data_IF_424455785944
#
_entry.id   IF_424455785944
#
_cell.length_a   1.000
_cell.length_b   1.000
_cell.length_c   1.000
_cell.angle_alpha   90.00
_cell.angle_beta   90.00
_cell.angle_gamma   90.00
#
_symmetry.space_group_name_H-M   'P 1'
#
loop_
_entity.id
_entity.type
_entity.pdbx_description
1 polymer ?
#
# COMPACT_ATOMS: atom_id res chain seq x y z
N UNK A 1 5.17 -17.88 8.82
CA UNK A 1 4.40 -17.63 7.94
C UNK A 1 4.90 -16.46 8.16
N UNK A 2 4.65 -14.89 6.48
CA UNK A 2 4.12 -13.51 6.70
C UNK A 2 2.81 -13.55 6.43
N UNK A 3 2.06 -12.75 7.31
CA UNK A 3 0.79 -12.45 7.35
C UNK A 3 0.72 -11.35 6.07
N UNK A 4 -0.17 -11.57 5.16
CA UNK A 4 -0.10 -10.71 4.13
C UNK A 4 -1.74 -10.37 4.05
N UNK A 5 -2.23 -9.26 4.44
CA UNK A 5 -3.61 -8.87 4.16
C UNK A 5 -4.20 -8.66 2.91
N UNK A 6 -5.16 -8.68 2.57
CA UNK A 6 -6.43 -8.71 1.52
C UNK A 6 -5.51 -9.39 0.24
N UNK A 7 -5.19 -8.69 -0.19
CA UNK A 7 -4.98 -9.51 -2.16
C UNK A 7 -3.55 -8.47 -2.78
N UNK A 8 -2.93 -9.51 -3.13
CA UNK A 8 -2.03 -8.11 -4.05
C UNK A 8 -1.37 -7.26 -4.77
N UNK A 9 -0.87 -6.10 -4.34
CA UNK A 9 -1.20 -4.82 -5.07
C UNK A 9 -0.72 -4.94 -6.88
N UNK A 10 -2.10 -4.54 -7.35
CA UNK A 10 -1.56 -4.68 -8.90
C UNK A 10 -0.96 -4.00 -9.50
N UNK A 11 -0.31 -4.21 -10.42
CA UNK A 11 0.83 -2.92 -11.24
C UNK A 11 0.23 -1.76 -11.68
N UNK A 12 -1.07 -2.22 -12.07
CA UNK A 12 -1.80 -1.11 -12.52
C UNK A 12 -2.96 -0.01 -11.75
N UNK A 13 -2.87 1.20 -11.58
CA UNK A 13 -4.41 1.12 -10.54
C UNK A 13 -5.66 1.25 -11.14
N UNK A 14 -5.64 0.86 -12.67
CA UNK A 14 -7.31 1.01 -13.40
C UNK A 14 -7.39 -0.68 -13.19
N UNK A 15 -6.58 -1.39 -12.57
CA UNK A 15 -6.89 -3.03 -12.03
C UNK A 15 -7.24 -3.21 -10.71
N UNK A 16 -7.32 -1.73 -10.12
CA UNK A 16 -8.04 -2.12 -8.51
C UNK A 16 -8.93 -1.27 -8.56
N UNK A 17 -9.88 -1.91 -7.56
CA UNK A 17 -11.02 -1.57 -6.61
C UNK A 17 -11.43 -0.73 -5.42
N UNK A 18 -11.61 -0.20 -5.66
CA UNK A 18 -12.02 0.63 -4.63
C UNK A 18 -12.58 -0.45 -3.24
N UNK A 19 -12.56 0.73 -1.73
CA UNK A 19 -12.80 -0.59 -0.29
C UNK A 19 -12.03 -2.02 -0.73
N UNK A 20 -11.23 -1.98 -1.42
CA UNK A 20 -10.86 -3.56 -1.30
C UNK A 20 -8.77 -3.04 -0.32
N UNK A 21 -9.00 -4.23 0.11
CA UNK A 21 -7.12 -4.29 0.77
C UNK A 21 -6.47 -4.97 0.24
N UNK A 22 -5.19 -4.58 -0.21
CA UNK A 22 -4.54 -4.70 -0.91
C UNK A 22 -2.84 -4.53 0.11
N UNK A 23 -1.90 -5.84 -0.05
CA UNK A 23 -0.51 -5.68 0.03
C UNK A 23 0.89 -5.43 -1.09
N UNK A 24 1.41 -5.24 -0.42
CA UNK A 24 2.78 -5.09 -1.22
C UNK A 24 3.59 -4.89 -0.75
N UNK A 25 5.18 -5.62 -0.99
CA UNK A 25 6.45 -5.30 -0.48
C UNK A 25 7.34 -4.20 -0.76
N UNK A 26 7.64 -3.20 0.45
CA UNK A 26 8.77 -1.91 -0.02
C UNK A 26 9.99 -2.27 -0.48
N UNK A 27 10.25 -1.37 -1.38
CA UNK A 27 11.98 -1.83 -1.51
C UNK A 27 13.17 -2.49 -0.47
N UNK A 28 12.58 -1.62 0.76
CA UNK A 28 13.77 -1.91 2.29
C UNK A 28 13.28 -3.43 2.68
N UNK A 29 12.29 -3.77 2.04
CA UNK A 29 11.57 -5.40 2.55
C UNK A 29 10.47 -5.10 3.80
N UNK A 30 10.06 -4.10 4.01
CA UNK A 30 9.05 -4.40 4.90
C UNK A 30 7.41 -5.04 3.99
N UNK A 31 6.63 -4.79 4.37
CA UNK A 31 5.45 -5.55 4.07
C UNK A 31 4.33 -4.15 4.30
N UNK A 32 3.59 -3.52 3.28
CA UNK A 32 2.73 -2.48 2.92
C UNK A 32 1.14 -2.98 2.71
N UNK A 33 0.08 -2.51 3.32
CA UNK A 33 -1.19 -2.71 3.05
C UNK A 33 -1.84 -1.44 2.91
N UNK A 34 -2.70 -1.59 1.71
CA UNK A 34 -2.97 -0.66 1.32
C UNK A 34 -4.53 -0.22 0.97
N UNK A 35 -5.72 0.26 0.87
CA UNK A 35 -6.63 0.47 0.32
C UNK A 35 -6.81 2.03 -0.18
N UNK A 36 -7.88 2.03 -1.20
CA UNK A 36 -8.47 2.76 -2.11
C UNK A 36 -9.62 3.65 -2.04
N UNK A 37 -10.16 4.63 -1.80
CA UNK A 37 -11.18 4.89 -1.63
C UNK A 37 -11.72 6.43 -1.75
N UNK A 38 -12.52 6.93 -2.97
CA UNK A 38 -12.32 7.87 -3.12
C UNK A 38 -11.76 8.52 -4.66
N UNK A 39 -10.76 7.55 -5.08
CA UNK A 39 -9.68 7.83 -5.95
C UNK A 39 -8.24 7.86 -4.97
N UNK A 40 -8.20 8.20 -3.87
CA UNK A 40 -7.29 8.39 -3.23
C UNK A 40 -6.75 6.70 -2.71
N UNK A 41 -5.60 6.99 -1.98
CA UNK A 41 -4.94 5.64 -1.54
C UNK A 41 -4.87 5.92 -0.33
N UNK A 42 -4.67 5.16 0.34
CA UNK A 42 -4.47 4.84 2.31
C UNK A 42 -3.79 4.54 2.40
N UNK A 43 -2.06 3.85 2.78
CA UNK A 43 -1.30 2.78 3.45
C UNK A 43 -0.92 3.01 4.63
N UNK A 44 -0.56 1.69 4.99
CA UNK A 44 0.23 1.68 6.29
C UNK A 44 1.25 0.29 5.74
N UNK A 45 2.71 0.28 6.48
CA UNK A 45 3.19 -0.60 7.18
C UNK A 45 2.55 -1.95 8.38
N UNK A 46 3.04 -2.89 7.77
CA UNK A 46 2.40 -3.68 8.63
C UNK A 46 2.96 -4.23 10.40
N UNK A 47 4.38 -3.45 10.40
CA UNK A 47 5.24 -3.37 11.70
C UNK A 47 5.93 -2.33 11.26
N UNK A 48 5.56 -1.27 11.09
CA UNK A 48 6.42 0.07 11.09
C UNK A 48 5.44 1.19 12.44
N UNK A 49 5.61 2.13 13.10
CA UNK A 49 5.38 3.06 14.04
C UNK A 49 5.63 4.30 14.14
N UNK A 50 6.11 3.91 13.07
CA UNK A 50 7.20 5.75 12.44
C UNK A 50 6.22 6.26 11.66
N UNK A 51 6.56 8.07 11.70
CA UNK A 51 6.14 8.72 10.48
C UNK A 51 5.67 8.06 9.59
N UNK A 52 6.91 7.78 8.94
CA UNK A 52 6.93 7.25 6.94
C UNK A 52 6.44 5.76 7.15
N UNK A 53 5.76 5.45 8.13
CA UNK A 53 5.10 3.99 8.31
C UNK A 53 3.34 4.65 7.38
N UNK A 54 3.17 5.59 7.31
CA UNK A 54 2.10 5.79 6.83
C UNK A 54 1.43 7.20 5.50
N UNK A 55 0.65 7.07 5.29
CA UNK A 55 0.33 7.75 4.19
C UNK A 55 -0.86 7.69 3.50
N UNK A 56 -0.81 8.55 2.44
CA UNK A 56 -2.49 8.86 2.06
C UNK A 56 -1.58 9.50 0.55
N UNK A 57 -2.31 9.63 -0.75
CA UNK A 57 -2.01 10.46 -2.25
C UNK A 57 -2.56 9.54 -2.94
N UNK A 58 -1.97 9.93 -4.28
CA UNK A 58 -2.32 9.48 -5.26
C UNK A 58 -1.59 8.03 -5.60
N UNK A 59 -2.06 7.40 -6.99
CA UNK A 59 -1.39 5.85 -7.00
C UNK A 59 0.42 6.38 -7.36
N UNK A 60 0.99 7.87 -7.99
CA UNK A 60 2.08 7.69 -8.05
C UNK A 60 2.98 7.91 -6.19
N UNK A 61 2.27 8.42 -5.58
CA UNK A 61 2.45 8.69 -4.16
C UNK A 61 2.75 7.55 -3.52
N UNK A 62 1.88 6.75 -3.71
CA UNK A 62 1.82 5.11 -2.79
C UNK A 62 3.09 4.25 -3.72
N UNK A 63 3.29 4.24 -5.06
CA UNK A 63 4.39 4.40 -6.06
C UNK A 63 5.93 4.37 -5.14
N UNK A 64 5.92 5.61 -4.66
CA UNK A 64 7.13 6.58 -4.10
C UNK A 64 7.44 5.85 -2.83
N UNK A 65 6.32 5.50 -2.24
CA UNK A 65 6.44 5.05 -0.40
C UNK A 65 6.79 3.75 -0.97
N UNK A 66 5.97 2.89 -1.58
CA UNK A 66 6.57 1.60 -1.75
C UNK A 66 8.09 1.04 -2.34
N UNK A 67 8.57 2.26 -2.80
CA UNK A 67 10.03 2.51 -3.51
C UNK A 67 11.11 3.07 -2.21
N UNK A 68 10.74 3.76 -1.48
CA UNK A 68 11.60 4.19 -0.20
C UNK A 68 11.57 3.12 1.13
#
# INVERSE_FOLDING_TARGET
>A
MTFLPGRPLPAAPQTTQGRTLYHAPRTSGEMGSMTREGGTWQWRQLRGDGPDAYGTGGWSDLQKWLQG
#
